data_IF_513705240506
#
_entry.id   IF_513705240506
#
_cell.length_a   1.000
_cell.length_b   1.000
_cell.length_c   1.000
_cell.angle_alpha   90.00
_cell.angle_beta   90.00
_cell.angle_gamma   90.00
#
_symmetry.space_group_name_H-M   'P 1'
#
loop_
_entity.id
_entity.type
_entity.pdbx_description
1 polymer ?
#
# COMPACT_ATOMS: atom_id res chain seq x y z
N UNK A 1 -3.91 -3.84 -15.92
CA UNK A 1 -5.08 -3.03 -16.33
C UNK A 1 -5.71 -3.20 -15.43
N UNK A 2 -6.30 -2.41 -14.77
CA UNK A 2 -7.58 -2.60 -13.34
C UNK A 2 -8.49 -1.70 -13.83
N UNK A 3 -9.75 -2.36 -13.03
CA UNK A 3 -10.99 -0.91 -13.30
C UNK A 3 -11.63 -0.92 -12.14
N UNK A 4 -11.77 0.67 -12.50
CA UNK A 4 -12.33 1.36 -10.96
C UNK A 4 -13.93 1.72 -11.04
N UNK A 5 -14.73 1.33 -9.89
CA UNK A 5 -15.60 1.23 -9.80
C UNK A 5 -16.57 2.34 -8.69
N UNK A 6 -16.82 3.21 -8.65
CA UNK A 6 -17.33 4.33 -7.93
C UNK A 6 -18.13 3.45 -6.76
N UNK A 7 -17.88 3.73 -5.30
CA UNK A 7 -18.81 3.32 -4.09
C UNK A 7 -20.05 4.50 -4.19
N UNK A 8 -18.88 5.43 -3.89
CA UNK A 8 -19.91 6.80 -3.18
C UNK A 8 -18.92 8.06 -3.86
N UNK A 9 -19.30 9.32 -3.43
CA UNK A 9 -18.44 10.80 -3.85
C UNK A 9 -16.71 10.79 -3.59
N UNK A 10 -16.57 10.17 -2.49
CA UNK A 10 -14.96 9.93 -2.29
C UNK A 10 -14.12 8.81 -1.88
N UNK A 11 -15.11 7.63 -2.81
CA UNK A 11 -14.58 6.07 -2.48
C UNK A 11 -14.72 5.25 -3.96
N UNK A 12 -13.90 4.73 -3.95
CA UNK A 12 -14.08 3.54 -5.37
C UNK A 12 -13.21 2.23 -4.54
N UNK A 13 -13.93 1.28 -5.40
CA UNK A 13 -12.86 -0.42 -5.43
C UNK A 13 -12.00 -0.09 -7.01
N UNK A 14 -11.44 -0.99 -6.38
CA UNK A 14 -9.91 -0.70 -7.83
C UNK A 14 -10.03 -2.27 -7.63
N UNK A 15 -10.22 -3.10 -9.05
CA UNK A 15 -10.07 -4.54 -9.14
C UNK A 15 -8.79 -4.23 -10.16
N UNK A 16 -7.89 -5.14 -9.49
CA UNK A 16 -6.50 -5.29 -10.10
C UNK A 16 -5.77 -6.32 -10.25
N UNK A 17 -5.01 -7.17 -10.97
CA UNK A 17 -4.09 -7.91 -10.83
C UNK A 17 -3.27 -7.40 -11.52
N UNK A 18 -1.86 -8.68 -11.04
CA UNK A 18 -0.31 -8.25 -11.84
C UNK A 18 0.11 -10.19 -12.02
N UNK A 19 1.23 -10.16 -12.36
CA UNK A 19 1.76 -11.51 -12.80
C UNK A 19 2.01 -12.07 -11.47
N UNK A 20 2.22 -10.95 -10.24
CA UNK A 20 2.91 -11.87 -9.20
C UNK A 20 2.60 -10.42 -7.60
N UNK A 21 2.09 -11.47 -6.38
CA UNK A 21 2.44 -10.43 -5.57
C UNK A 21 2.67 -9.31 -4.99
N UNK A 22 4.43 -9.46 -5.64
CA UNK A 22 5.21 -8.95 -5.22
C UNK A 22 5.38 -7.35 -6.52
N UNK A 23 4.43 -7.43 -7.21
CA UNK A 23 3.99 -7.15 -8.52
C UNK A 23 3.08 -6.06 -8.62
N UNK A 24 1.82 -6.30 -7.46
CA UNK A 24 0.67 -5.94 -7.11
C UNK A 24 1.24 -5.26 -5.78
N UNK A 25 1.65 -5.42 -4.97
CA UNK A 25 1.99 -5.08 -3.46
C UNK A 25 2.77 -3.55 -4.32
N UNK A 26 4.09 -3.91 -5.10
CA UNK A 26 4.70 -2.42 -5.71
C UNK A 26 3.96 -1.76 -6.26
N UNK A 27 2.87 -1.84 -7.21
CA UNK A 27 1.80 -1.30 -8.14
C UNK A 27 1.17 -0.30 -7.35
N UNK A 28 0.41 -0.92 -5.86
CA UNK A 28 -0.42 -0.41 -5.14
C UNK A 28 0.51 0.57 -4.14
N UNK A 29 1.29 0.36 -3.97
CA UNK A 29 2.18 1.08 -3.56
C UNK A 29 2.72 2.78 -4.09
N UNK A 30 2.39 2.28 -4.94
CA UNK A 30 3.22 3.52 -5.87
C UNK A 30 1.59 4.49 -6.46
N UNK A 31 0.34 4.12 -5.84
CA UNK A 31 -0.87 4.67 -5.97
C UNK A 31 -0.65 6.46 -5.70
N UNK A 32 -0.23 5.94 -4.26
CA UNK A 32 -0.08 7.27 -3.70
C UNK A 32 -1.62 7.75 -3.08
N UNK A 33 -2.30 7.15 -2.83
CA UNK A 33 -3.75 7.40 -2.13
C UNK A 33 -3.83 5.67 -0.82
N UNK A 34 -4.78 6.04 0.19
CA UNK A 34 -4.55 5.60 1.27
C UNK A 34 -5.35 4.52 0.70
N UNK A 35 -5.82 2.88 1.39
CA UNK A 35 -6.26 1.75 0.57
C UNK A 35 -6.41 1.00 1.17
N UNK A 36 -7.55 0.21 1.16
CA UNK A 36 -7.90 -1.25 2.26
C UNK A 36 -7.63 -2.20 1.37
N UNK A 37 -7.01 -3.06 1.67
CA UNK A 37 -7.33 -4.69 0.55
C UNK A 37 -8.23 -5.42 1.41
N UNK A 38 -9.33 -5.87 0.21
CA UNK A 38 -10.59 -6.42 0.64
C UNK A 38 -10.20 -8.41 0.27
N UNK A 39 -9.67 -8.46 -0.60
CA UNK A 39 -9.51 -9.20 -1.39
C UNK A 39 -8.11 -9.53 -2.07
N UNK A 40 -7.35 -10.78 -2.64
CA UNK A 40 -7.60 -12.01 -1.92
C UNK A 40 -6.91 -11.39 0.00
N UNK A 41 -7.05 -12.25 0.78
CA UNK A 41 -6.64 -12.57 2.26
C UNK A 41 -4.66 -12.40 2.42
N UNK A 42 -4.43 -13.00 1.42
CA UNK A 42 -3.06 -13.76 0.63
C UNK A 42 -2.16 -12.11 0.54
N UNK A 43 -2.83 -11.29 -0.28
CA UNK A 43 -2.34 -10.09 -0.73
C UNK A 43 -2.11 -8.94 0.87
N UNK A 44 -3.11 -9.42 1.78
CA UNK A 44 -3.11 -9.02 2.63
C UNK A 44 -2.09 -9.00 3.77
N UNK A 45 -1.74 -10.27 3.72
CA UNK A 45 -0.49 -11.06 4.47
C UNK A 45 0.44 -10.55 4.02
N UNK A 46 1.02 -10.43 2.69
CA UNK A 46 1.89 -9.95 1.46
C UNK A 46 2.40 -8.70 1.64
N UNK A 47 1.58 -7.61 2.15
CA UNK A 47 1.67 -6.48 2.25
C UNK A 47 1.96 -5.92 3.90
N UNK A 48 2.13 -7.27 5.00
CA UNK A 48 2.12 -7.28 6.32
C UNK A 48 4.32 -6.75 6.50
N UNK A 49 4.49 -7.63 5.52
CA UNK A 49 6.09 -7.34 5.25
C UNK A 49 6.32 -6.25 5.33
N UNK A 50 6.07 -6.06 3.56
CA UNK A 50 6.81 -4.79 3.09
C UNK A 50 6.57 -3.07 4.39
N UNK A 51 5.39 -3.22 4.63
CA UNK A 51 4.72 -2.06 5.44
C UNK A 51 5.69 -2.09 6.88
N UNK A 52 5.79 -3.53 7.64
CA UNK A 52 6.62 -3.37 8.61
C UNK A 52 8.22 -2.85 8.34
N UNK A 53 8.60 -3.05 7.49
CA UNK A 53 9.99 -3.14 6.97
C UNK A 53 10.32 -0.91 6.79
N UNK A 54 9.06 -0.59 5.70
CA UNK A 54 9.13 0.53 5.59
C UNK A 54 8.63 1.56 7.18
N UNK A 55 7.90 1.18 7.64
CA UNK A 55 7.70 1.87 9.06
C UNK A 55 9.05 1.42 10.03
N UNK A 56 9.67 0.76 9.75
CA UNK A 56 11.12 0.58 10.38
C UNK A 56 12.65 1.59 9.73
N UNK A 57 12.48 1.52 8.63
CA UNK A 57 13.32 2.42 7.85
C UNK A 57 13.54 3.66 8.29
N UNK A 58 11.98 3.97 8.63
CA UNK A 58 11.90 5.70 9.05
C UNK A 58 11.86 6.30 10.60
N UNK A 59 12.32 5.16 11.82
CA UNK A 59 12.34 4.98 12.96
C UNK A 59 13.77 5.92 13.16
N UNK A 60 14.35 5.78 12.57
CA UNK A 60 16.15 6.24 12.78
C UNK A 60 16.08 7.98 12.65
N UNK A 61 15.00 8.04 11.33
CA UNK A 61 14.61 9.60 10.91
C UNK A 61 14.28 10.18 11.52
N UNK A 62 14.17 10.72 12.68
CA UNK A 62 13.89 11.84 13.19
C UNK A 62 14.64 13.29 13.11
N UNK A 63 14.08 14.20 12.72
CA UNK A 63 14.27 14.92 12.36
C UNK A 63 14.55 15.99 14.10
N UNK A 64 14.36 15.57 14.89
CA UNK A 64 14.56 15.81 16.18
C UNK A 64 16.34 15.99 16.49
N UNK A 65 17.13 15.25 16.07
CA UNK A 65 18.89 15.31 15.77
C UNK A 65 19.57 16.65 15.62
N UNK A 66 18.24 17.82 14.78
CA UNK A 66 19.13 19.03 14.52
C UNK A 66 18.79 20.48 15.41
N UNK A 67 18.99 20.46 16.42
CA UNK A 67 18.31 20.94 17.76
C UNK A 67 19.73 20.66 18.87
N UNK A 68 21.26 21.43 18.84
CA UNK A 68 22.15 21.65 19.80
C UNK A 68 22.80 22.57 18.78
#
# INVERSE_FOLDING_TARGET
MGTVEPVDAETCVLDTGAGSLDSLAAHLGMLGFDFTVTEPASLVAHLREPAARYSRSTEGSSPAASRR
#
